data_IF_235062385979
#
_entry.id   IF_235062385979
#
_cell.length_a   1.000
_cell.length_b   1.000
_cell.length_c   1.000
_cell.angle_alpha   90.00
_cell.angle_beta   90.00
_cell.angle_gamma   90.00
#
_symmetry.space_group_name_H-M   'P 1'
#
loop_
_entity.id
_entity.type
_entity.pdbx_description
1 polymer ?
#
# COMPACT_ATOMS: atom_id res chain seq x y z
N UNK A 1 -12.62 10.38 20.50
CA UNK A 1 -12.47 9.17 20.88
C UNK A 1 -12.63 8.13 19.82
N UNK A 2 -13.81 8.57 18.91
CA UNK A 2 -14.33 7.32 17.37
C UNK A 2 -13.71 7.55 16.70
N UNK A 3 -12.97 9.05 15.98
CA UNK A 3 -12.04 8.92 15.04
C UNK A 3 -10.79 8.23 15.16
N UNK A 4 -10.06 8.05 16.52
CA UNK A 4 -9.10 7.39 16.70
C UNK A 4 -9.11 5.83 16.29
N UNK A 5 -10.06 5.46 17.21
CA UNK A 5 -10.64 4.09 16.76
C UNK A 5 -10.67 3.69 15.63
N UNK A 6 -11.43 4.51 14.20
CA UNK A 6 -11.35 4.51 13.18
C UNK A 6 -10.32 4.41 12.07
N UNK A 7 -9.32 5.45 12.76
CA UNK A 7 -7.91 5.11 11.88
C UNK A 7 -7.09 4.08 12.06
N UNK A 8 -7.18 3.85 13.17
CA UNK A 8 -6.27 2.36 13.92
C UNK A 8 -6.87 0.92 12.64
N UNK A 9 -8.48 1.02 12.70
CA UNK A 9 -8.72 -0.04 11.62
C UNK A 9 -8.37 -0.52 10.59
N UNK A 10 -8.59 1.13 9.83
CA UNK A 10 -8.17 1.10 8.29
C UNK A 10 -6.73 1.35 8.11
N UNK A 11 -5.73 1.44 9.18
CA UNK A 11 -4.78 1.19 9.49
C UNK A 11 -4.20 -0.20 9.25
N UNK A 12 -4.58 -1.20 10.38
CA UNK A 12 -4.90 -2.00 10.11
C UNK A 12 -4.94 -3.14 8.86
N UNK A 13 -6.37 -2.75 8.16
CA UNK A 13 -6.62 -3.02 7.13
C UNK A 13 -5.57 -2.85 6.04
N UNK A 14 -4.72 -1.98 5.88
CA UNK A 14 -3.65 -1.60 5.19
C UNK A 14 -2.19 -2.42 5.41
N UNK A 15 -2.04 -2.65 6.78
CA UNK A 15 -0.85 -3.23 7.29
C UNK A 15 -1.22 -3.86 8.57
N UNK A 16 -1.89 -5.64 8.64
CA UNK A 16 -2.04 -6.31 9.63
C UNK A 16 -1.26 -6.10 10.53
N UNK A 17 0.09 -6.55 10.32
CA UNK A 17 0.94 -6.79 11.21
C UNK A 17 1.38 -5.64 12.48
N UNK A 18 0.53 -4.65 12.07
CA UNK A 18 0.66 -3.36 13.16
C UNK A 18 0.13 -3.75 14.39
N UNK A 19 0.63 -3.17 15.46
CA UNK A 19 -0.26 -3.75 16.97
C UNK A 19 -0.77 -2.48 17.41
N UNK A 20 -2.05 -2.83 17.62
CA UNK A 20 -3.41 -1.53 18.45
C UNK A 20 -2.29 -0.96 19.24
N UNK A 21 -2.19 -1.63 20.24
CA UNK A 21 -1.24 -1.14 21.53
C UNK A 21 -0.36 0.11 20.78
N UNK A 22 0.40 -0.46 20.01
CA UNK A 22 1.57 0.60 19.67
C UNK A 22 0.67 1.66 18.55
N UNK A 23 -0.39 1.61 18.34
CA UNK A 23 -1.40 2.86 17.07
C UNK A 23 -1.51 3.50 18.45
N UNK A 24 -2.17 2.97 19.51
CA UNK A 24 -2.65 3.91 20.84
C UNK A 24 -2.27 5.10 21.28
N UNK A 25 -0.84 4.74 20.92
CA UNK A 25 0.58 5.78 21.57
C UNK A 25 0.37 7.39 20.85
N UNK A 26 -0.07 7.05 19.59
CA UNK A 26 0.34 8.26 18.55
C UNK A 26 -1.45 8.97 18.36
N UNK A 27 -1.48 10.31 18.34
CA UNK A 27 -2.41 11.29 18.31
C UNK A 27 -2.85 11.43 16.73
N UNK A 28 -4.24 11.64 16.73
CA UNK A 28 -5.19 11.86 15.88
C UNK A 28 -4.24 12.26 13.96
N UNK A 29 -3.21 13.42 14.29
CA UNK A 29 -2.97 13.59 12.85
C UNK A 29 -1.42 12.89 12.61
N UNK A 30 -1.02 12.04 13.92
CA UNK A 30 -0.25 11.21 13.51
C UNK A 30 -0.25 9.71 12.61
N UNK A 31 -1.78 9.56 13.24
CA UNK A 31 -2.08 8.61 12.42
C UNK A 31 -2.90 8.35 11.41
N UNK A 32 -3.38 9.96 11.05
CA UNK A 32 -3.82 9.99 9.93
C UNK A 32 -2.42 10.44 8.49
N UNK A 33 -1.52 10.70 8.96
CA UNK A 33 -0.65 11.17 8.23
C UNK A 33 0.27 9.74 7.84
N UNK A 34 0.35 8.82 8.81
CA UNK A 34 1.18 7.33 8.65
C UNK A 34 0.03 6.76 7.72
N UNK A 35 -1.47 6.64 7.71
CA UNK A 35 -2.32 6.22 6.74
C UNK A 35 -1.98 6.46 5.69
N UNK A 36 -1.93 8.04 5.22
CA UNK A 36 -1.46 8.71 4.20
C UNK A 36 -0.49 8.06 3.44
N UNK A 37 0.38 7.89 4.45
CA UNK A 37 1.93 6.97 3.99
C UNK A 37 1.89 5.46 3.29
N UNK A 38 0.99 4.78 4.07
CA UNK A 38 0.67 3.60 3.75
C UNK A 38 0.13 2.89 2.78
N UNK A 39 -0.94 4.29 1.95
CA UNK A 39 -1.88 4.33 0.85
C UNK A 39 -1.06 4.50 -0.09
N UNK A 40 0.15 5.11 -0.19
CA UNK A 40 0.66 5.63 -1.23
C UNK A 40 1.99 4.59 -1.54
N UNK A 41 2.47 4.07 -0.36
CA UNK A 41 3.66 3.20 -0.51
C UNK A 41 2.64 1.58 -1.04
N UNK A 42 1.40 1.57 -0.81
CA UNK A 42 0.65 0.22 -1.64
C UNK A 42 0.51 0.63 -3.01
N UNK A 43 0.67 1.54 -3.08
CA UNK A 43 0.82 1.56 -5.09
C UNK A 43 1.88 0.92 -5.72
N UNK A 44 1.99 0.31 -7.21
CA UNK A 44 3.22 0.05 -7.65
C UNK A 44 3.73 1.16 -7.67
N UNK A 45 4.90 1.12 -7.25
CA UNK A 45 6.18 1.84 -7.35
C UNK A 45 6.66 1.96 -8.72
N UNK A 46 6.29 2.83 -10.14
CA UNK A 46 6.74 3.35 -11.08
C UNK A 46 5.49 2.33 -12.31
N UNK A 47 5.72 2.77 -13.58
CA UNK A 47 5.00 2.42 -14.40
C UNK A 47 4.55 1.01 -14.14
N UNK A 48 3.25 0.63 -14.07
CA UNK A 48 2.59 -0.78 -14.16
C UNK A 48 2.93 -1.31 -15.42
N UNK A 49 3.89 -2.37 -15.49
CA UNK A 49 4.53 -3.08 -16.85
C UNK A 49 3.16 -4.06 -16.98
N UNK A 50 1.95 -4.05 -17.48
CA UNK A 50 1.34 -4.46 -17.65
C UNK A 50 0.86 -4.97 -18.96
N UNK A 51 1.15 -6.47 -19.00
CA UNK A 51 1.44 -7.56 -19.80
C UNK A 51 0.05 -7.98 -20.41
N UNK A 52 0.20 -7.57 -22.01
CA UNK A 52 -1.05 -7.50 -22.57
C UNK A 52 -0.97 -8.98 -23.23
N UNK A 53 -1.98 -9.07 -22.34
CA UNK A 53 -3.09 -10.72 -22.96
C UNK A 53 -2.53 -11.71 -23.85
N UNK A 54 -2.44 -10.86 -25.18
CA UNK A 54 -2.39 -11.16 -26.49
C UNK A 54 -0.63 -11.11 -27.07
N UNK A 55 0.03 -11.02 -26.02
CA UNK A 55 1.58 -11.74 -26.76
C UNK A 55 2.16 -12.52 -26.58
N UNK A 56 2.85 -13.41 -26.58
CA UNK A 56 3.39 -14.59 -26.72
C UNK A 56 4.52 -14.53 -25.87
N UNK A 57 5.03 -15.65 -24.71
CA UNK A 57 6.12 -14.90 -23.73
C UNK A 57 7.21 -15.05 -24.12
N UNK A 58 7.11 -14.96 -25.52
CA UNK A 58 8.76 -15.18 -25.95
C UNK A 58 9.16 -14.12 -27.27
N UNK A 59 9.54 -13.20 -27.18
CA UNK A 59 10.47 -12.27 -28.20
C UNK A 59 11.96 -12.95 -28.27
N UNK A 60 11.80 -13.81 -29.39
CA UNK A 60 13.25 -14.22 -30.21
C UNK A 60 13.74 -12.97 -31.03
N UNK A 61 15.02 -12.52 -30.33
CA UNK A 61 16.02 -11.67 -31.09
C UNK A 61 16.74 -12.16 -32.44
N UNK A 62 16.35 -12.03 -33.47
CA UNK A 62 17.28 -12.23 -34.73
C UNK A 62 18.24 -10.53 -34.86
N UNK A 63 19.39 -11.26 -34.71
CA UNK A 63 20.08 -10.22 -35.26
C UNK A 63 20.46 -10.43 -36.82
N UNK A 64 20.01 -9.39 -37.74
CA UNK A 64 20.75 -9.62 -38.98
C UNK A 64 22.29 -9.19 -39.34
#
# INVERSE_FOLDING_TARGET
MIETARLIEEIRDVNPSVSVEWLSRFSVPELSHYLAHLRVMSLPRGSSWERRDDLPAISAYEAA
#
